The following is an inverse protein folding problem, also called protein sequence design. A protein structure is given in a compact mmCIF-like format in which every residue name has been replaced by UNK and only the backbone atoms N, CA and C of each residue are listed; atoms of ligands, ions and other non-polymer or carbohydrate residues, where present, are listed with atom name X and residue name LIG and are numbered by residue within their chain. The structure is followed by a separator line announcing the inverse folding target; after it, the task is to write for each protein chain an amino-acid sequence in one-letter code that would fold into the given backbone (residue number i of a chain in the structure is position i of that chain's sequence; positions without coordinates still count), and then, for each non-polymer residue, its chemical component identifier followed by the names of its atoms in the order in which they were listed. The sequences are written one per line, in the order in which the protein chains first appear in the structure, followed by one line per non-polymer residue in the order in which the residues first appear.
data_IF_283892097183
#
_entry.id   IF_283892097183
#
_cell.length_a   1.000
_cell.length_b   1.000
_cell.length_c   1.000
_cell.angle_alpha   90.00
_cell.angle_beta   90.00
_cell.angle_gamma   90.00
#
_symmetry.space_group_name_H-M   'P 1'
#
loop_
_entity.id
_entity.type
_entity.pdbx_description
1 polymer ?
#
# COMPACT_ATOMS: atom_id res chain seq x y z
N UNK A 1 -22.34 8.72 14.61
CA UNK A 1 -20.69 8.93 13.92
C UNK A 1 -20.97 9.23 12.69
N UNK A 2 -19.62 10.13 12.10
CA UNK A 2 -19.76 10.41 10.56
C UNK A 2 -18.90 9.31 10.03
N UNK A 3 -19.36 8.93 8.83
CA UNK A 3 -18.17 8.94 7.84
C UNK A 3 -18.48 8.68 6.50
N UNK A 4 -17.37 7.96 5.47
CA UNK A 4 -17.39 8.36 4.02
C UNK A 4 -18.32 7.01 3.86
N UNK A 5 -19.48 6.74 3.68
CA UNK A 5 -20.48 6.16 2.90
C UNK A 5 -20.20 5.63 1.09
N UNK A 6 -20.07 4.64 1.03
CA UNK A 6 -20.23 4.40 -1.12
C UNK A 6 -21.49 3.83 -0.98
N UNK A 7 -22.31 4.52 -2.40
CA UNK A 7 -23.54 4.50 -2.88
C UNK A 7 -23.45 3.96 -4.14
N UNK A 8 -22.56 3.19 -4.26
CA UNK A 8 -22.35 2.95 -6.02
C UNK A 8 -21.79 3.85 -6.83
N UNK A 9 -20.87 3.01 -7.81
CA UNK A 9 -20.22 3.89 -8.82
C UNK A 9 -19.85 5.59 -9.13
N UNK A 10 -19.16 5.95 -8.60
CA UNK A 10 -19.00 7.75 -8.76
C UNK A 10 -19.65 7.91 -7.62
N UNK A 11 -20.52 7.72 -6.51
CA UNK A 11 -21.08 8.01 -5.29
C UNK A 11 -20.91 7.51 -4.31
N UNK A 12 -20.43 8.46 -3.57
CA UNK A 12 -20.05 9.01 -1.92
C UNK A 12 -20.69 9.88 -1.60
N UNK A 13 -20.65 9.85 0.17
CA UNK A 13 -21.11 10.68 1.02
C UNK A 13 -20.91 10.93 2.38
N UNK A 14 -20.55 11.86 2.90
CA UNK A 14 -20.20 12.02 4.73
C UNK A 14 -21.08 12.59 5.31
N UNK A 15 -21.79 11.35 5.58
CA UNK A 15 -23.03 11.40 6.57
C UNK A 15 -22.80 10.66 7.67
N UNK A 16 -24.06 10.56 8.68
CA UNK A 16 -24.50 10.09 9.97
C UNK A 16 -24.83 8.36 9.90
N UNK A 17 -23.60 7.68 10.57
CA UNK A 17 -23.66 6.09 10.30
C UNK A 17 -23.70 5.72 12.27
N UNK A 18 -24.88 4.75 12.16
CA UNK A 18 -24.59 4.30 13.85
C UNK A 18 -23.50 3.98 14.27
N UNK A 19 -22.74 3.95 15.45
CA UNK A 19 -21.52 4.21 16.05
C UNK A 19 -21.35 2.25 15.86
N UNK A 20 -20.10 1.86 16.00
CA UNK A 20 -19.92 0.42 16.01
C UNK A 20 -19.59 0.04 17.50
N UNK A 21 -20.00 -1.11 17.69
CA UNK A 21 -19.50 -1.88 18.96
C UNK A 21 -18.92 -3.31 18.96
N UNK A 22 -18.29 -3.60 19.73
CA UNK A 22 -17.43 -5.07 19.86
C UNK A 22 -18.12 -6.38 19.25
N UNK A 23 -18.33 -6.89 18.07
CA UNK A 23 -19.59 -8.00 18.02
C UNK A 23 -18.92 -9.12 18.28
N UNK A 24 -17.71 -9.59 17.93
CA UNK A 24 -17.00 -10.47 18.53
C UNK A 24 -16.50 -10.27 19.80
N UNK A 25 -16.12 -11.16 20.52
CA UNK A 25 -15.06 -11.24 22.01
C UNK A 25 -13.82 -10.60 21.47
N UNK A 26 -12.89 -11.49 20.09
CA UNK A 26 -12.02 -10.76 19.49
C UNK A 26 -11.97 -9.97 19.13
N UNK A 27 -12.83 -8.78 19.05
CA UNK A 27 -13.16 -7.47 18.88
C UNK A 27 -12.43 -6.01 19.54
N UNK A 28 -12.45 -5.37 18.92
CA UNK A 28 -11.94 -3.36 19.54
C UNK A 28 -13.04 -2.63 18.59
N UNK A 29 -13.27 -1.55 19.05
CA UNK A 29 -13.31 -0.58 18.53
C UNK A 29 -12.41 0.64 18.60
N UNK A 30 -11.70 1.04 18.08
CA UNK A 30 -11.27 2.26 17.34
C UNK A 30 -11.19 3.47 17.32
N UNK A 31 -10.74 4.52 18.12
CA UNK A 31 -11.59 6.25 17.43
C UNK A 31 -10.47 6.22 16.29
N UNK A 32 -11.04 6.79 15.24
CA UNK A 32 -9.67 7.09 14.22
C UNK A 32 -9.10 8.34 14.46
N UNK A 33 -7.75 8.37 14.57
CA UNK A 33 -7.34 9.84 15.10
C UNK A 33 -6.81 10.41 13.62
N UNK A 34 -6.28 9.52 12.94
CA UNK A 34 -5.49 9.84 11.25
C UNK A 34 -6.54 8.63 10.21
N UNK A 35 -6.59 9.16 9.43
CA UNK A 35 -6.89 8.07 8.36
C UNK A 35 -6.14 8.39 7.00
N UNK A 36 -6.04 7.78 5.81
CA UNK A 36 -6.23 8.43 4.26
C UNK A 36 -6.94 7.54 3.54
N UNK A 37 -6.57 7.91 1.81
CA UNK A 37 -6.87 7.68 0.83
C UNK A 37 -6.31 7.06 0.28
N UNK A 38 -6.67 5.85 -0.39
CA UNK A 38 -5.71 4.97 -1.25
C UNK A 38 -6.15 4.72 -2.70
N UNK A 39 -5.72 4.16 -3.63
CA UNK A 39 -5.85 4.05 -5.09
C UNK A 39 -6.93 3.36 -5.25
N UNK A 40 -6.88 2.24 -4.31
CA UNK A 40 -8.20 1.01 -3.83
C UNK A 40 -9.38 1.72 -3.75
N UNK A 41 -9.41 2.96 -2.89
CA UNK A 41 -10.78 3.77 -2.77
C UNK A 41 -11.28 4.20 -4.16
N UNK A 42 -10.40 4.49 -4.94
CA UNK A 42 -10.74 4.94 -6.33
C UNK A 42 -11.05 3.85 -7.16
N UNK A 43 -10.82 2.59 -7.15
CA UNK A 43 -10.59 1.34 -7.75
C UNK A 43 -12.45 1.22 -7.18
N UNK A 44 -12.92 1.04 -5.99
CA UNK A 44 -13.95 1.44 -5.58
C UNK A 44 -15.11 2.19 -6.13
N UNK A 45 -14.56 3.43 -6.27
CA UNK A 45 -16.08 4.48 -7.19
C UNK A 45 -15.95 4.32 -8.35
N UNK A 46 -14.97 3.66 -9.33
CA UNK A 46 -14.99 3.15 -10.41
C UNK A 46 -16.15 2.04 -10.71
N UNK A 47 -16.12 1.36 -9.58
CA UNK A 47 -16.99 0.26 -9.52
C UNK A 47 -16.16 -0.98 -10.04
N UNK A 48 -14.75 -0.99 -10.08
CA UNK A 48 -13.91 -1.99 -9.89
C UNK A 48 -14.12 -3.08 -9.90
N UNK A 49 -14.54 -3.11 -7.96
CA UNK A 49 -14.73 -3.74 -6.89
C UNK A 49 -16.28 -4.25 -6.53
N UNK A 50 -16.83 -5.38 -7.64
CA UNK A 50 -18.59 -5.44 -7.32
C UNK A 50 -18.83 -6.09 -6.08
N UNK A 51 -17.70 -6.72 -5.19
CA UNK A 51 -18.05 -6.91 -3.55
C UNK A 51 -18.29 -6.03 -3.05
N UNK A 52 -18.05 -4.61 -2.91
CA UNK A 52 -18.13 -3.70 -2.11
C UNK A 52 -19.40 -2.93 -2.39
N UNK A 53 -20.75 -2.82 -1.23
CA UNK A 53 -22.40 -3.08 -1.43
C UNK A 53 -22.66 -1.25 -1.40
N UNK A 54 -23.50 -0.99 -1.61
CA UNK A 54 -24.17 0.33 -1.46
C UNK A 54 -24.37 0.57 0.43
N UNK A 55 -24.22 1.38 1.37
CA UNK A 55 -24.07 1.68 2.47
C UNK A 55 -22.59 1.29 3.35
N UNK A 56 -21.44 0.94 2.32
CA UNK A 56 -20.72 0.61 3.26
C UNK A 56 -19.47 1.76 3.10
N UNK A 57 -18.63 1.82 4.46
CA UNK A 57 -18.32 2.47 5.01
C UNK A 57 -16.58 2.50 4.08
N UNK A 58 -15.79 3.39 3.28
CA UNK A 58 -14.72 2.72 2.77
C UNK A 58 -13.71 3.35 3.81
N UNK A 59 -12.21 3.01 3.28
CA UNK A 59 -11.19 3.29 3.90
C UNK A 59 -10.79 1.69 4.79
N UNK A 60 -9.37 1.39 5.12
CA UNK A 60 -8.53 0.67 5.31
C UNK A 60 -7.51 0.84 6.10
N UNK A 61 -6.76 2.03 5.88
CA UNK A 61 -5.84 2.78 6.82
C UNK A 61 -5.93 3.30 7.69
N UNK A 62 -5.73 3.53 8.80
CA UNK A 62 -5.73 4.35 10.43
C UNK A 62 -5.01 4.19 10.89
N UNK A 63 -4.75 5.29 12.09
CA UNK A 63 -3.93 5.64 13.02
C UNK A 63 -5.12 6.02 14.49
N UNK A 64 -5.68 5.09 15.34
CA UNK A 64 -6.57 5.25 16.30
C UNK A 64 -6.06 5.00 17.99
N UNK A 65 -7.39 5.23 18.71
CA UNK A 65 -7.09 4.91 20.21
C UNK A 65 -8.29 4.27 20.32
N UNK A 66 -7.99 3.17 21.12
CA UNK A 66 -9.09 1.79 21.62
C UNK A 66 -9.84 2.53 22.16
N UNK A 67 -11.67 2.12 22.57
CA UNK A 67 -12.54 2.66 22.96
C UNK A 67 -13.17 1.79 23.42
N UNK A 68 -13.13 0.77 23.50
CA UNK A 68 -14.31 -0.61 23.63
C UNK A 68 -13.09 -1.55 23.41
N UNK A 69 -13.26 -2.79 24.06
CA UNK A 69 -12.32 -3.67 24.02
C UNK A 69 -13.11 -5.36 24.51
N UNK A 70 -13.24 -6.48 23.12
CA UNK A 70 -13.86 -7.92 23.15
C UNK A 70 -13.22 -8.19 24.69
N UNK A 71 -14.28 -9.36 25.07
CA UNK A 71 -14.37 -10.12 26.40
C UNK A 71 -13.00 -11.14 26.18
N UNK A 72 -12.18 -11.26 25.22
CA UNK A 72 -11.12 -12.09 24.43
C UNK A 72 -10.49 -11.66 23.91
N UNK A 73 -9.69 -10.29 24.15
CA UNK A 73 -8.89 -9.25 23.65
C UNK A 73 -8.05 -9.27 24.98
N UNK A 74 -6.97 -9.35 24.55
CA UNK A 74 -5.88 -9.65 26.38
C UNK A 74 -4.76 -9.04 26.47
N UNK A 75 -4.38 -8.38 25.27
CA UNK A 75 -2.84 -7.30 24.95
C UNK A 75 -3.28 -5.88 24.55
N UNK A 76 -4.58 -5.85 24.53
CA UNK A 76 -5.01 -4.85 24.19
C UNK A 76 -5.86 -3.77 25.01
N UNK A 77 -5.72 -2.64 25.15
CA UNK A 77 -6.81 -1.66 26.20
C UNK A 77 -7.37 -0.59 25.77
N UNK A 78 -8.39 -0.08 26.49
CA UNK A 78 -8.90 1.03 26.35
C UNK A 78 -7.69 2.63 26.19
N UNK A 79 -7.96 3.01 25.61
CA UNK A 79 -6.39 4.53 25.48
C UNK A 79 -5.43 4.02 24.81
N UNK A 80 -5.05 2.55 24.52
CA UNK A 80 -4.08 2.18 23.84
C UNK A 80 -3.96 2.83 22.26
N UNK A 81 -2.97 3.31 21.82
CA UNK A 81 -3.22 3.68 20.59
C UNK A 81 -2.46 2.70 19.77
N UNK A 82 -3.34 2.42 18.78
CA UNK A 82 -3.00 1.42 17.15
C UNK A 82 -2.71 1.94 15.89
N UNK A 83 -2.53 1.35 15.18
CA UNK A 83 -2.15 1.26 13.79
C UNK A 83 -3.21 -0.11 13.96
N UNK A 84 -4.24 0.58 12.55
CA UNK A 84 -5.22 -0.58 11.77
C UNK A 84 -4.70 -0.65 10.52
N UNK A 85 -3.63 -1.76 10.06
CA UNK A 85 -3.32 -2.06 8.81
C UNK A 85 -4.52 -2.46 7.89
N UNK A 86 -4.34 -2.64 6.66
CA UNK A 86 -5.52 -2.87 5.41
C UNK A 86 -5.64 -4.58 5.37
N UNK A 87 -4.70 -5.10 6.70
CA UNK A 87 -4.57 -6.91 6.32
C UNK A 87 -5.41 -7.26 8.03
N UNK A 88 -6.51 -7.82 7.70
CA UNK A 88 -7.10 -8.35 9.17
C UNK A 88 -7.29 -10.10 9.14
N UNK A 89 -6.39 -10.67 10.67
CA UNK A 89 -6.00 -12.27 10.08
C UNK A 89 -6.49 -12.45 11.31
N UNK A 90 -6.67 -14.00 11.58
CA UNK A 90 -7.25 -14.78 12.59
C UNK A 90 -5.95 -15.11 13.42
N UNK A 91 -5.13 -15.31 12.85
CA UNK A 91 -3.72 -15.98 13.26
C UNK A 91 -3.52 -16.85 13.43
N UNK A 92 -4.96 -18.18 13.17
CA UNK A 92 -4.54 -19.37 13.29
C UNK A 92 -5.00 -20.94 12.04
N UNK A 93 -5.82 -19.82 11.09
CA UNK A 93 -6.13 -20.47 10.17
C UNK A 93 -4.65 -21.34 9.70
N UNK A 94 -4.94 -22.18 8.42
CA UNK A 94 -3.74 -22.86 7.84
C UNK A 94 -2.74 -21.68 7.17
N UNK A 95 -3.75 -20.55 6.37
CA UNK A 95 -2.72 -19.52 6.05
C UNK A 95 -1.96 -18.32 6.51
N UNK A 96 -2.55 -18.15 7.64
CA UNK A 96 -1.91 -17.16 8.81
C UNK A 96 -1.05 -18.18 9.06
N UNK A 97 -0.89 -19.21 9.75
CA UNK A 97 0.54 -20.27 10.00
C UNK A 97 1.39 -20.54 8.98
N UNK A 98 1.20 -20.35 8.20
CA UNK A 98 2.05 -19.92 6.65
C UNK A 98 2.42 -18.74 6.63
N UNK A 99 2.59 -17.39 7.19
CA UNK A 99 3.02 -16.11 7.11
C UNK A 99 1.88 -15.73 6.00
N UNK A 100 0.29 -15.99 5.56
CA UNK A 100 -0.08 -15.48 4.78
C UNK A 100 -1.40 -14.88 4.99
N UNK A 101 -1.17 -13.71 5.79
CA UNK A 101 -2.54 -13.96 6.72
C UNK A 101 -3.62 -12.99 5.28
N UNK A 102 -2.87 -12.27 4.27
CA UNK A 102 -3.37 -11.50 3.52
C UNK A 102 -4.66 -12.88 3.03
N UNK A 103 -4.51 -14.23 2.72
CA UNK A 103 -5.75 -15.53 2.36
C UNK A 103 -6.17 -16.08 3.69
N UNK A 104 -6.51 -15.18 5.08
CA UNK A 104 -7.55 -15.56 5.72
C UNK A 104 -8.48 -16.13 5.67
N UNK A 105 -8.62 -17.32 6.06
CA UNK A 105 -9.87 -17.83 6.06
C UNK A 105 -11.39 -17.85 6.71
N UNK A 106 -11.23 -17.21 7.78
CA UNK A 106 -11.36 -16.48 8.86
C UNK A 106 -12.39 -15.22 8.47
N UNK A 107 -11.78 -14.94 7.68
CA UNK A 107 -12.54 -13.00 6.73
C UNK A 107 -12.64 -13.63 5.64
N UNK A 108 -13.11 -14.81 5.43
CA UNK A 108 -13.82 -15.43 3.48
C UNK A 108 -12.35 -15.56 2.78
N UNK A 109 -11.33 -15.79 2.94
CA UNK A 109 -10.05 -15.90 2.34
C UNK A 109 -9.82 -14.89 1.75
N UNK A 110 -10.12 -13.59 2.31
CA UNK A 110 -8.89 -12.58 1.92
C UNK A 110 -8.87 -11.37 3.15
N UNK A 111 -7.55 -11.49 3.15
CA UNK A 111 -7.26 -9.85 4.76
C UNK A 111 -7.51 -8.69 4.04
N UNK A 112 -7.85 -8.36 3.26
CA UNK A 112 -8.01 -7.20 3.37
C UNK A 112 -9.42 -6.61 3.28
N UNK A 113 -10.13 -6.92 4.19
CA UNK A 113 -12.12 -6.54 4.61
C UNK A 113 -12.48 -5.32 5.13
N UNK A 114 -12.14 -4.48 5.33
CA UNK A 114 -12.30 -3.03 5.58
C UNK A 114 -12.39 -1.91 4.31
N UNK A 115 -13.44 -1.30 4.36
CA UNK A 115 -14.09 -0.73 3.27
C UNK A 115 -14.42 -1.74 2.36
N UNK A 116 -14.54 -3.23 2.52
CA UNK A 116 -14.67 -4.10 1.25
C UNK A 116 -16.08 -4.89 1.93
N UNK A 117 -15.31 -5.64 2.86
CA UNK A 117 -16.61 -6.78 2.83
C UNK A 117 -17.09 -6.28 4.09
N UNK A 118 -16.40 -5.29 4.98
CA UNK A 118 -16.69 -4.86 6.63
C UNK A 118 -16.59 -3.32 6.14
N UNK A 119 -17.63 -2.95 6.93
CA UNK A 119 -17.32 -0.89 7.47
C UNK A 119 -16.16 -0.64 7.74
N UNK A 120 -15.30 0.38 7.35
CA UNK A 120 -13.84 0.68 6.66
C UNK A 120 -13.37 1.43 7.90
N UNK A 121 -12.16 2.40 7.20
CA UNK A 121 -11.46 3.71 8.48
C UNK A 121 -11.48 4.88 8.27
N UNK A 122 -12.27 5.20 7.09
CA UNK A 122 -12.67 6.21 6.80
C UNK A 122 -14.08 7.37 7.66
N UNK A 123 -13.98 6.74 9.18
CA UNK A 123 -15.24 6.93 9.68
C UNK A 123 -14.46 7.80 11.01
N UNK A 124 -15.40 8.34 12.14
CA UNK A 124 -14.97 8.81 13.34
C UNK A 124 -14.24 7.78 14.10
N UNK A 125 -15.33 6.37 13.95
CA UNK A 125 -14.87 4.84 14.58
C UNK A 125 -14.62 3.77 13.65
N UNK A 126 -14.05 2.90 13.68
CA UNK A 126 -14.09 1.54 13.39
C UNK A 126 -13.90 0.77 14.51
N UNK A 127 -14.59 -0.58 13.81
CA UNK A 127 -14.59 -2.20 14.49
C UNK A 127 -13.46 -2.95 13.92
N UNK A 128 -12.93 -2.94 14.68
CA UNK A 128 -11.21 -4.10 14.20
C UNK A 128 -11.75 -5.23 15.03
N UNK A 129 -12.13 -6.58 13.81
CA UNK A 129 -11.78 -7.95 14.11
C UNK A 129 -10.78 -8.60 14.31
N UNK A 130 -10.32 -9.61 15.47
CA UNK A 130 -9.21 -10.12 15.16
C UNK A 130 -8.42 -9.54 16.24
N UNK A 131 -8.24 -8.24 16.86
CA UNK A 131 -7.63 -7.09 17.10
C UNK A 131 -6.27 -7.53 18.07
N UNK A 132 -6.09 -8.43 18.51
CA UNK A 132 -4.52 -9.51 18.66
C UNK A 132 -3.44 -9.74 17.72
N UNK A 133 -4.41 -9.87 16.31
CA UNK A 133 -3.27 -10.12 15.31
C UNK A 133 -3.48 -9.12 14.15
N UNK A 134 -4.94 -8.19 14.50
CA UNK A 134 -5.15 -7.18 13.54
C UNK A 134 -4.42 -5.81 13.76
N UNK A 135 -3.95 -5.27 14.36
CA UNK A 135 -3.31 -3.95 15.39
C UNK A 135 -2.02 -4.20 15.51
N UNK A 136 -1.22 -3.19 15.17
CA UNK A 136 0.42 -2.58 15.98
C UNK A 136 -0.18 -1.66 17.23
N UNK A 137 0.20 -1.54 18.33
CA UNK A 137 0.18 -0.34 19.38
C UNK A 137 1.44 0.51 18.56
N UNK A 138 0.68 1.54 18.72
CA UNK A 138 1.72 2.94 18.22
C UNK A 138 2.89 3.12 19.53
N UNK A 139 4.19 3.20 19.37
CA UNK A 139 5.08 3.17 20.45
C UNK A 139 5.22 4.49 20.93
N UNK A 140 5.09 5.04 21.94
CA UNK A 140 5.04 6.66 22.55
C UNK A 140 6.01 7.71 21.95
N UNK A 141 5.64 8.37 21.48
CA UNK A 141 6.50 9.19 21.05
C UNK A 141 7.06 9.27 19.14
N UNK A 142 5.69 8.63 18.67
CA UNK A 142 6.13 8.37 17.11
C UNK A 142 4.68 8.72 17.19
N UNK A 143 5.00 9.73 16.03
CA UNK A 143 3.61 10.55 15.42
C UNK A 143 2.82 9.53 14.48
N UNK A 144 1.16 10.04 14.31
CA UNK A 144 0.27 9.71 13.61
C UNK A 144 0.69 8.94 12.21
N UNK A 145 1.52 10.65 11.73
CA UNK A 145 2.22 10.55 9.88
C UNK A 145 3.30 9.58 9.70
N UNK A 146 3.96 9.15 10.84
CA UNK A 146 4.93 8.93 10.97
C UNK A 146 5.06 6.97 11.03
N UNK A 147 3.69 6.54 11.03
CA UNK A 147 2.90 5.19 11.35
C UNK A 147 1.96 5.08 10.33
N UNK A 148 1.05 5.63 9.91
CA UNK A 148 -0.11 5.68 9.34
C UNK A 148 0.43 5.04 8.02
N UNK A 149 1.17 5.48 7.27
CA UNK A 149 1.67 4.62 5.86
C UNK A 149 2.37 3.06 5.91
N UNK A 150 2.66 2.64 7.26
CA UNK A 150 2.68 1.09 7.79
C UNK A 150 1.46 0.53 7.35
N UNK A 151 0.32 1.07 7.49
CA UNK A 151 -1.08 0.32 7.31
C UNK A 151 -1.04 -0.73 5.90
N UNK A 152 -0.64 0.37 5.00
CA UNK A 152 -0.42 -0.55 3.57
C UNK A 152 0.67 -0.25 2.56
N UNK A 153 0.92 0.77 2.50
CA UNK A 153 1.75 1.43 1.30
C UNK A 153 2.99 0.47 1.18
N UNK A 154 3.74 0.91 2.52
CA UNK A 154 5.18 0.46 2.93
C UNK A 154 4.96 -0.46 3.15
N UNK A 155 4.75 -1.78 4.34
CA UNK A 155 4.39 -3.16 3.74
C UNK A 155 4.49 -3.53 1.95
N UNK A 156 3.22 -3.29 1.58
CA UNK A 156 3.38 -3.33 0.43
C UNK A 156 4.67 -3.02 -0.63
N UNK A 157 4.96 -2.26 -0.45
CA UNK A 157 6.36 -1.95 -1.22
C UNK A 157 7.43 -2.56 -1.00
N UNK A 158 7.59 -2.96 0.41
CA UNK A 158 8.59 -4.03 0.83
C UNK A 158 8.32 -5.60 0.13
N UNK A 159 7.34 -6.15 0.82
CA UNK A 159 6.93 -7.44 0.69
C UNK A 159 6.92 -7.75 -0.36
N UNK A 160 5.78 -7.03 -1.21
CA UNK A 160 5.62 -7.34 -3.14
C UNK A 160 6.42 -7.11 -3.70
N UNK A 161 7.20 -5.61 -3.06
CA UNK A 161 8.22 -5.33 -4.58
C UNK A 161 9.35 -5.83 -4.03
N UNK A 162 9.92 -5.53 -3.16
CA UNK A 162 11.35 -5.77 -2.63
C UNK A 162 11.43 -7.09 -2.31
N UNK A 163 10.66 -7.66 -1.98
CA UNK A 163 11.19 -9.30 -1.07
C UNK A 163 10.54 -9.90 -2.16
N UNK A 164 9.44 -10.24 -2.40
CA UNK A 164 9.28 -10.98 -3.47
C UNK A 164 10.04 -10.85 -5.05
N UNK A 165 10.37 -9.75 -5.00
CA UNK A 165 11.52 -9.46 -5.95
C UNK A 165 12.57 -10.01 -5.96
N UNK A 166 12.95 -10.00 -4.43
CA UNK A 166 14.24 -11.06 -4.16
C UNK A 166 15.32 -9.93 -4.29
N UNK A 167 15.24 -8.86 -4.29
CA UNK A 167 16.21 -7.68 -4.08
C UNK A 167 17.03 -8.14 -3.03
N UNK A 168 18.84 -8.06 -3.50
CA UNK A 168 19.57 -8.11 -2.62
C UNK A 168 20.61 -7.12 -2.80
N UNK A 169 21.64 -7.18 -2.24
CA UNK A 169 22.89 -6.09 -1.75
C UNK A 169 23.69 -6.39 -3.20
N UNK A 170 23.88 -5.40 -3.84
CA UNK A 170 24.56 -5.12 -5.43
C UNK A 170 23.48 -5.10 -6.62
N UNK A 171 22.01 -5.74 -6.71
CA UNK A 171 21.18 -5.43 -7.52
C UNK A 171 21.14 -4.51 -8.14
N UNK A 172 20.90 -3.91 -9.60
CA UNK A 172 19.96 -2.63 -10.23
C UNK A 172 18.86 -2.61 -10.07
N UNK A 173 18.12 -2.35 -8.99
CA UNK A 173 16.56 -2.39 -9.43
C UNK A 173 15.89 -1.09 -10.47
N UNK A 174 15.21 -1.34 -11.39
CA UNK A 174 13.73 -0.42 -11.83
C UNK A 174 12.62 -0.17 -11.30
N UNK A 175 12.04 0.69 -11.18
CA UNK A 175 10.80 0.68 -10.38
C UNK A 175 10.12 1.65 -11.73
N UNK A 176 8.85 1.14 -11.80
CA UNK A 176 7.94 1.28 -13.14
C UNK A 176 6.62 1.83 -12.02
N UNK A 177 6.83 3.29 -12.44
CA UNK A 177 5.71 4.33 -11.48
C UNK A 177 6.23 4.80 -10.34
N UNK A 178 5.85 6.07 -9.80
CA UNK A 178 6.50 6.27 -8.65
C UNK A 178 5.38 7.10 -8.09
N UNK A 179 4.53 6.34 -7.97
CA UNK A 179 3.20 6.64 -6.75
C UNK A 179 3.75 6.56 -5.45
N UNK A 180 2.48 6.31 -5.16
CA UNK A 180 3.20 5.79 -3.11
C UNK A 180 3.84 4.83 -2.87
N UNK A 181 2.87 3.37 -3.64
CA UNK A 181 3.63 2.24 -3.55
C UNK A 181 5.10 2.31 -4.05
N UNK A 182 5.45 2.45 -5.59
CA UNK A 182 6.51 2.94 -5.88
C UNK A 182 7.54 3.31 -5.53
N UNK A 183 7.65 4.51 -4.74
CA UNK A 183 8.39 5.01 -3.68
C UNK A 183 8.55 4.58 -2.26
N UNK A 184 7.65 3.42 -1.99
CA UNK A 184 7.55 3.04 -0.91
C UNK A 184 8.95 1.60 -1.02
N UNK A 185 8.61 1.46 -2.57
CA UNK A 185 9.48 -0.15 -3.13
C UNK A 185 10.84 0.59 -2.77
N UNK A 186 11.04 2.13 -3.49
CA UNK A 186 12.13 2.84 -3.85
C UNK A 186 12.87 2.76 -2.03
N UNK A 187 12.03 3.32 -1.19
CA UNK A 187 13.00 3.87 -0.06
C UNK A 187 13.45 2.33 0.26
N UNK A 188 12.66 1.37 0.26
CA UNK A 188 12.75 -0.53 0.88
C UNK A 188 13.90 -0.95 0.32
N UNK A 189 13.83 -0.73 -0.98
CA UNK A 189 15.03 -1.18 -1.69
C UNK A 189 16.22 -0.87 -1.55
N UNK A 190 16.63 0.23 -1.22
CA UNK A 190 17.63 1.29 -0.71
C UNK A 190 17.83 0.57 1.26
N UNK A 191 17.08 0.34 1.54
CA UNK A 191 17.74 -0.56 2.73
C UNK A 191 17.88 -2.42 2.51
N UNK A 192 17.37 -2.68 1.31
CA UNK A 192 17.67 -4.16 0.89
C UNK A 192 19.37 -4.45 0.53
N UNK A 193 20.12 -2.74 0.07
CA UNK A 193 21.23 -2.76 -0.27
C UNK A 193 21.42 -2.98 -2.03
N UNK A 194 19.99 -2.60 -2.65
CA UNK A 194 20.29 -2.38 -4.04
C UNK A 194 21.62 -1.07 -4.39
N UNK A 195 22.62 -1.47 -5.13
CA UNK A 195 23.59 -0.80 -5.77
C UNK A 195 23.32 0.39 -6.30
N UNK A 196 22.00 0.21 -7.27
CA UNK A 196 21.15 1.05 -7.78
C UNK A 196 19.60 1.19 -8.04
N UNK A 197 19.37 1.89 -7.85
CA UNK A 197 17.27 2.01 -8.02
C UNK A 197 17.33 3.44 -9.33
N UNK A 198 16.80 2.97 -10.78
CA UNK A 198 16.47 4.04 -10.84
C UNK A 198 14.53 3.53 -11.13
N UNK A 199 14.13 5.13 -11.49
CA UNK A 199 12.50 5.19 -11.28
C UNK A 199 12.47 5.59 -12.91
N UNK A 200 10.95 4.81 -13.09
CA UNK A 200 10.44 5.44 -14.54
C UNK A 200 9.25 5.70 -14.01
N UNK A 201 8.69 6.71 -14.26
CA UNK A 201 7.54 8.04 -14.65
C UNK A 201 7.90 8.70 -15.00
N UNK A 202 6.26 9.12 -15.67
CA UNK A 202 5.68 10.05 -16.53
C UNK A 202 5.38 11.51 -16.27
N UNK A 203 5.10 11.38 -14.68
CA UNK A 203 4.84 12.81 -13.95
C UNK A 203 6.22 13.97 -13.53
N UNK A 204 6.79 14.56 -13.70
CA UNK A 204 7.80 15.78 -13.18
C UNK A 204 7.91 15.48 -11.66
N UNK A 205 6.52 16.32 -11.50
CA UNK A 205 6.91 16.15 -9.65
C UNK A 205 6.93 14.55 -9.46
N UNK A 206 6.41 13.58 -9.74
CA UNK A 206 6.69 12.34 -8.80
C UNK A 206 8.35 11.87 -9.32
N UNK A 207 8.95 12.12 -10.67
CA UNK A 207 10.19 11.97 -10.73
C UNK A 207 11.36 12.78 -9.92
N UNK A 208 10.98 13.49 -9.39
CA UNK A 208 11.47 14.67 -8.17
C UNK A 208 11.31 14.00 -6.68
N UNK A 209 9.86 13.53 -6.99
CA UNK A 209 9.92 12.71 -5.33
C UNK A 209 10.26 11.32 -5.29
N UNK A 210 10.83 10.36 -6.58
CA UNK A 210 11.78 9.34 -6.60
C UNK A 210 12.99 9.61 -5.52
N UNK A 211 13.70 10.72 -6.50
CA UNK A 211 15.22 10.77 -6.19
C UNK A 211 15.09 11.34 -4.87
N UNK A 212 13.83 12.18 -4.34
CA UNK A 212 13.91 12.13 -2.30
C UNK A 212 14.07 11.35 -1.56
N UNK A 213 13.27 9.85 -2.12
CA UNK A 213 13.19 9.19 -1.77
C UNK A 213 14.09 8.00 -1.79
N UNK A 214 15.04 8.05 -2.98
CA UNK A 214 16.07 7.48 -2.87
C UNK A 214 16.83 6.58 -4.13
N UNK A 215 15.66 6.84 -5.33
CA UNK A 215 16.16 6.88 -6.48
C UNK A 215 17.50 7.55 -6.72
N UNK A 216 18.24 6.48 -7.27
CA UNK A 216 19.53 6.92 -7.90
C UNK A 216 19.67 8.28 -9.31
N UNK A 217 18.88 7.34 -9.81
CA UNK A 217 18.09 7.88 -11.38
C UNK A 217 16.73 7.94 -11.80
N UNK A 218 15.96 9.09 -11.90
CA UNK A 218 14.97 9.31 -12.73
C UNK A 218 14.67 9.41 -14.15
N UNK A 219 13.91 8.63 -15.17
CA UNK A 219 13.86 8.65 -16.12
C UNK A 219 12.36 8.67 -16.56
N UNK A 220 12.33 9.89 -17.25
CA UNK A 220 10.51 9.92 -17.94
C UNK A 220 10.51 8.85 -18.89
N UNK A 221 9.15 7.84 -18.52
CA UNK A 221 9.08 6.94 -18.99
C UNK A 221 8.44 7.26 -20.80
N UNK A 222 7.97 8.52 -20.83
CA UNK A 222 7.50 8.93 -21.77
C UNK A 222 8.13 9.17 -23.29
N UNK A 223 10.08 9.23 -22.63
CA UNK A 223 11.02 9.26 -23.24
C UNK A 223 11.45 8.28 -24.39
N UNK A 224 11.10 8.18 -26.00
CA UNK A 224 11.47 6.82 -26.69
C UNK A 224 12.22 6.23 -26.54
N UNK A 225 13.85 7.10 -25.88
CA UNK A 225 14.86 6.23 -25.25
C UNK A 225 15.01 5.90 -24.08
N UNK A 226 13.91 5.82 -23.12
CA UNK A 226 13.69 5.51 -21.75
C UNK A 226 14.49 4.01 -21.43
N UNK A 227 13.74 3.12 -22.23
CA UNK A 227 14.51 1.73 -21.88
C UNK A 227 15.99 1.32 -22.15
N UNK A 228 16.22 2.54 -23.82
CA UNK A 228 17.64 2.45 -23.44
C UNK A 228 18.88 3.12 -22.81
N UNK A 229 18.10 4.30 -22.09
CA UNK A 229 18.48 5.04 -20.50
C UNK A 229 19.12 3.86 -19.46
N UNK A 230 17.99 2.98 -19.55
CA UNK A 230 18.21 1.99 -18.19
C UNK A 230 19.06 1.42 -18.60
N UNK A 231 19.21 0.83 -19.80
CA UNK A 231 20.39 -0.36 -20.68
C UNK A 231 21.75 0.21 -20.04
N UNK A 232 21.92 1.69 -20.72
CA UNK A 232 23.01 2.30 -20.23
C UNK A 232 23.94 2.36 -19.07
N UNK A 233 22.87 2.09 -17.81
CA UNK A 233 22.90 2.42 -16.42
C UNK A 233 23.09 0.99 -15.91
N UNK A 234 23.53 0.04 -16.54
CA UNK A 234 23.68 -1.32 -16.28
C UNK A 234 24.33 -2.37 -16.67
N UNK A 235 25.35 -2.87 -15.81
CA UNK A 235 26.66 -3.66 -16.43
C UNK A 235 26.21 -4.43 -17.65
N UNK A 236 26.97 -3.99 -18.57
CA UNK A 236 27.28 -4.37 -20.33
C UNK A 236 25.64 -3.97 -21.02
N UNK A 237 24.71 -3.00 -20.50
CA UNK A 237 23.46 -3.02 -21.18
C UNK A 237 23.00 -4.33 -20.93
N UNK A 238 22.97 -5.36 -20.06
CA UNK A 238 22.15 -6.56 -19.56
C UNK A 238 20.72 -6.14 -19.32
N UNK A 239 20.27 -5.40 -18.70
CA UNK A 239 18.99 -4.49 -17.68
C UNK A 239 19.53 -4.86 -16.55
N UNK A 240 18.06 -4.36 -16.38
CA UNK A 240 18.08 -4.59 -14.28
C UNK A 240 17.93 -6.30 -13.77
N UNK A 241 18.70 -6.39 -12.39
CA UNK A 241 18.53 -7.40 -11.35
C UNK A 241 16.75 -7.90 -11.42
N UNK A 242 16.06 -6.65 -10.51
CA UNK A 242 15.07 -6.96 -10.50
C UNK A 242 13.57 -5.28 -11.08
N UNK A 243 13.14 -5.96 -12.18
CA UNK A 243 11.87 -5.09 -12.06
C UNK A 243 10.78 -4.69 -11.36
N UNK A 244 10.32 -3.72 -10.71
CA UNK A 244 9.14 -3.46 -10.08
C UNK A 244 7.99 -2.53 -10.66
N UNK A 245 7.07 -3.12 -10.66
CA UNK A 245 5.69 -2.86 -11.65
C UNK A 245 4.83 -2.39 -10.50
N UNK A 246 4.96 -0.74 -10.46
CA UNK A 246 3.83 -0.18 -9.35
C UNK A 246 2.75 0.94 -9.73
N UNK A 247 2.18 0.25 -11.33
CA UNK A 247 0.84 1.19 -11.71
C UNK A 247 -0.31 0.66 -12.04
N UNK A 248 0.31 -0.71 -12.17
CA UNK A 248 -1.14 -1.79 -12.84
C UNK A 248 -1.49 -1.60 -14.14
N UNK A 249 -0.78 -1.31 -14.84
CA UNK A 249 -1.58 -1.23 -16.59
C UNK A 249 -0.68 -2.39 -17.17
N UNK A 250 -1.07 -2.69 -18.60
CA UNK A 250 -0.50 -3.28 -19.18
C UNK A 250 0.90 -2.59 -19.62
N UNK A 251 0.69 -1.84 -20.53
CA UNK A 251 2.27 -0.69 -20.79
C UNK A 251 3.37 -0.82 -19.79
N UNK A 252 2.95 -0.81 -18.37
CA UNK A 252 4.61 -0.70 -17.80
C UNK A 252 4.31 -1.68 -17.36
N UNK A 253 3.92 -2.83 -17.26
CA UNK A 253 4.09 -4.83 -17.19
C UNK A 253 5.11 -4.71 -18.24
N UNK A 254 4.71 -4.15 -19.26
CA UNK A 254 5.64 -4.17 -20.48
C UNK A 254 6.76 -3.84 -20.69
N UNK A 255 6.94 -2.95 -20.20
CA UNK A 255 8.38 -2.18 -19.53
C UNK A 255 8.87 -3.00 -18.86
N UNK A 256 8.10 -3.57 -17.91
CA UNK A 256 9.17 -4.20 -16.81
C UNK A 256 9.97 -5.80 -17.77
N UNK A 257 9.03 -6.40 -18.45
CA UNK A 257 9.56 -7.14 -19.15
C UNK A 257 10.46 -6.95 -20.33
N UNK A 258 10.51 -5.91 -20.67
CA UNK A 258 11.85 -5.35 -21.46
C UNK A 258 13.15 -5.17 -20.88
N UNK A 259 12.78 -4.24 -19.64
CA UNK A 259 14.21 -3.56 -19.00
C UNK A 259 15.02 -4.60 -18.11
N UNK A 260 13.80 -5.88 -17.81
CA UNK A 260 15.09 -7.00 -17.26
C UNK A 260 15.94 -7.94 -17.63
N UNK A 261 16.93 -7.51 -17.17
CA UNK A 261 17.67 -8.76 -17.39
C UNK A 261 17.37 -10.19 -17.79
N UNK A 262 17.95 -11.18 -18.16
CA UNK A 262 18.00 -12.66 -18.34
C UNK A 262 18.18 -12.87 -16.74
N UNK A 263 17.68 -14.37 -16.02
CA UNK A 263 17.69 -14.46 -15.32
C UNK A 263 17.20 -13.38 -13.92
N UNK A 264 16.69 -12.10 -14.10
CA UNK A 264 16.13 -11.29 -13.44
C UNK A 264 14.77 -11.59 -13.18
N UNK A 265 14.21 -10.74 -11.92
CA UNK A 265 13.03 -10.90 -11.01
C UNK A 265 12.12 -9.71 -11.88
N UNK A 266 10.44 -10.31 -12.26
CA UNK A 266 9.72 -9.06 -12.55
C UNK A 266 8.60 -9.39 -11.04
N UNK A 267 8.71 -8.10 -10.08
CA UNK A 267 7.45 -7.84 -9.28
C UNK A 267 6.18 -6.55 -9.42
N UNK A 268 5.29 -7.59 -9.55
CA UNK A 268 3.91 -6.61 -10.08
C UNK A 268 3.55 -6.71 -8.61
N UNK A 269 3.48 -5.22 -8.08
CA UNK A 269 2.56 -4.56 -7.26
C UNK A 269 1.45 -4.23 -7.91
N UNK A 270 1.31 -3.56 -8.71
CA UNK A 270 0.61 -2.72 -9.32
C UNK A 270 -0.83 -3.76 -9.51
N UNK A 271 -2.00 -3.05 -9.32
CA UNK A 271 -3.60 -3.56 -9.37
C UNK A 271 -3.82 -3.64 -10.57
N UNK A 272 -3.84 -4.25 -11.66
CA UNK A 272 -4.58 -4.38 -13.14
C UNK A 272 -6.13 -4.43 -13.13
N UNK A 273 -6.36 -3.23 -13.25
CA UNK A 273 -7.60 -2.97 -13.99
C UNK A 273 -8.15 -3.62 -15.49
N UNK A 274 -7.15 -4.09 -16.29
CA UNK A 274 -6.80 -4.59 -17.43
C UNK A 274 -6.64 -6.23 -17.84
N UNK A 275 -6.74 -7.38 -18.83
CA UNK A 275 -5.87 -8.20 -19.10
C UNK A 275 -4.09 -7.46 -19.40
N UNK A 276 -3.36 -7.95 -18.64
CA UNK A 276 -1.91 -8.14 -20.06
C UNK A 276 -1.53 -9.81 -20.40
N UNK A 277 -1.07 -9.14 -21.60
CA UNK A 277 -0.84 -10.06 -22.43
C UNK A 277 0.45 -10.17 -22.26
N UNK A 278 1.29 -11.93 -21.62
CA UNK A 278 2.20 -12.28 -20.96
C UNK A 278 3.36 -13.07 -22.60
N UNK A 279 4.05 -12.48 -22.99
CA UNK A 279 4.60 -12.79 -24.12
C UNK A 279 5.62 -13.65 -24.07
N UNK A 280 5.26 -15.05 -23.79
CA UNK A 280 6.28 -16.17 -23.72
C UNK A 280 6.75 -16.51 -24.70
N UNK A 281 6.37 -15.75 -25.88
CA UNK A 281 7.74 -16.33 -26.97
C UNK A 281 8.96 -15.44 -27.06
N UNK A 282 9.39 -14.19 -26.51
CA UNK A 282 10.31 -13.77 -25.97
C UNK A 282 10.90 -13.75 -24.62
N UNK A 283 9.86 -14.13 -23.86
CA UNK A 283 10.64 -14.40 -22.47
C UNK A 283 11.31 -15.80 -22.13
N UNK A 284 10.32 -16.81 -22.41
CA UNK A 284 11.00 -18.14 -22.74
C UNK A 284 12.31 -18.44 -22.27
N UNK A 285 13.51 -17.64 -23.08
CA UNK A 285 14.45 -17.84 -23.50
C UNK A 285 15.60 -16.84 -22.67
N UNK A 286 14.87 -15.91 -21.43
CA UNK A 286 15.47 -14.81 -20.62
C UNK A 286 15.20 -16.06 -19.19
N UNK A 287 14.79 -16.04 -19.11
CA UNK A 287 14.81 -17.67 -17.55
C UNK A 287 14.22 -16.63 -16.50
N UNK A 288 13.35 -15.70 -16.63
CA UNK A 288 12.94 -14.89 -15.97
C UNK A 288 11.71 -15.09 -14.90
N UNK A 289 11.88 -15.16 -13.45
CA UNK A 289 10.78 -14.97 -12.73
C UNK A 289 10.23 -13.76 -12.42
N UNK A 290 8.46 -14.23 -12.42
CA UNK A 290 7.57 -13.37 -12.30
C UNK A 290 6.78 -13.81 -10.96
N UNK A 291 6.34 -12.88 -9.81
CA UNK A 291 5.64 -12.54 -8.69
C UNK A 291 4.67 -11.91 -8.98
N UNK A 292 3.40 -12.26 -8.01
CA UNK A 292 2.30 -11.07 -8.00
C UNK A 292 2.66 -11.20 -6.34
N UNK A 293 1.22 -9.89 -5.48
CA UNK A 293 0.43 -10.61 -4.11
C UNK A 293 0.40 -9.86 -3.84
N UNK A 294 -0.35 -10.19 -2.95
CA UNK A 294 -1.43 -9.40 -1.96
C UNK A 294 -0.69 -9.12 -0.73
N UNK A 295 -0.38 -8.01 -0.21
CA UNK A 295 0.31 -7.57 0.68
C UNK A 295 -0.04 -8.67 2.19
N UNK A 296 0.81 -9.15 3.04
CA UNK A 296 0.38 -9.95 4.41
C UNK A 296 0.63 -9.27 5.43
N UNK A 297 1.12 -7.96 5.30
CA UNK A 297 1.42 -6.96 6.84
C UNK A 297 2.58 -7.80 7.84
N UNK A 298 3.13 -8.69 7.40
CA UNK A 298 3.92 -9.53 8.27
C UNK A 298 5.42 -8.84 8.52
N UNK A 299 5.45 -7.35 7.82
CA UNK A 299 6.81 -7.03 7.96
C UNK A 299 6.52 -5.63 8.77
N UNK A 300 5.07 -5.19 8.76
CA UNK A 300 5.01 -4.08 10.16
C UNK A 300 5.87 -3.57 11.08
N UNK A 301 6.03 -5.00 11.92
CA UNK A 301 6.60 -5.02 13.48
C UNK A 301 8.07 -4.04 12.61
N UNK A 302 8.98 -4.89 12.16
CA UNK A 302 10.20 -4.43 11.07
C UNK A 302 10.22 -3.31 10.58
N UNK A 303 8.99 -2.83 10.20
CA UNK A 303 9.24 -1.49 9.49
C UNK A 303 9.13 -0.10 10.25
N UNK A 304 8.45 -0.30 11.51
CA UNK A 304 7.81 0.45 12.14
C UNK A 304 9.50 0.65 13.00
N UNK A 305 10.13 -0.69 13.60
CA UNK A 305 11.58 -0.22 14.30
C UNK A 305 12.17 0.89 13.47
N UNK A 306 11.94 0.49 12.14
CA UNK A 306 12.82 1.16 10.88
C UNK A 306 12.33 2.68 10.48
N UNK A 307 11.63 3.00 10.57
CA UNK A 307 10.76 4.29 11.27
C UNK A 307 11.43 4.83 12.73
N UNK A 308 11.63 4.12 13.64
CA UNK A 308 11.54 4.68 14.69
C UNK A 308 12.84 5.31 14.71
N UNK A 309 13.94 4.35 14.45
CA UNK A 309 15.35 4.41 14.08
C UNK A 309 15.70 5.86 12.99
N UNK A 310 14.45 6.21 11.99
CA UNK A 310 14.68 7.15 11.22
C UNK A 310 15.78 6.28 10.18
N UNK A 311 15.62 5.29 9.74
CA UNK A 311 15.89 4.85 8.53
C UNK A 311 14.44 4.69 7.40
N UNK A 312 13.89 4.52 7.92
CA UNK A 312 12.26 4.90 7.10
C UNK A 312 12.07 6.36 7.42
N UNK A 313 11.75 7.40 6.22
CA UNK A 313 11.24 8.53 6.38
C UNK A 313 9.75 8.42 5.81
N UNK A 314 9.01 8.08 6.83
CA UNK A 314 7.62 7.89 6.01
C UNK A 314 6.77 9.07 5.92
N UNK A 315 6.70 9.77 6.63
CA UNK A 315 6.31 11.24 6.80
C UNK A 315 6.07 11.90 5.18
N UNK A 316 7.20 11.22 4.67
CA UNK A 316 7.44 12.04 3.27
C UNK A 316 6.09 12.01 2.46
N UNK A 317 5.40 10.46 2.60
CA UNK A 317 3.67 10.27 1.59
C UNK A 317 2.84 11.31 1.76
N UNK A 318 2.82 12.01 2.81
CA UNK A 318 1.63 13.36 3.56
C UNK A 318 2.10 14.29 3.03
N UNK A 319 1.97 14.46 1.51
CA UNK A 319 2.04 16.06 1.00
C UNK A 319 0.72 16.66 1.33
N UNK A 320 -0.54 16.14 1.96
CA UNK A 320 -1.77 17.29 2.26
C UNK A 320 -2.29 16.82 3.29
N UNK A 321 -2.49 17.51 3.96
CA UNK A 321 -3.71 17.61 5.31
C UNK A 321 -4.83 17.93 4.98
N UNK A 322 -5.66 17.30 5.75
CA UNK A 322 -7.66 17.41 5.47
C UNK A 322 -8.02 17.42 7.31
N UNK A 323 -8.83 18.26 7.45
CA UNK A 323 -9.94 17.72 8.57
C UNK A 323 -10.85 16.43 8.30
N UNK A 324 -11.06 15.75 9.27
CA UNK A 324 -11.99 14.39 8.94
C UNK A 324 -13.47 15.14 8.23
N UNK A 325 -13.94 16.26 8.68
CA UNK A 325 -15.23 16.78 8.29
C UNK A 325 -14.63 16.98 6.90
N UNK A 326 -14.01 17.53 6.37
CA UNK A 326 -13.45 17.79 5.30
C UNK A 326 -13.28 16.67 3.56
N UNK A 327 -13.45 15.61 4.34
CA UNK A 327 -13.57 14.18 3.32
C UNK A 327 -13.68 14.21 2.42
N UNK A 328 -14.61 15.07 2.29
CA UNK A 328 -14.91 15.18 0.43
C UNK A 328 -14.14 15.70 -0.24
N UNK A 329 -13.27 16.70 -0.07
CA UNK A 329 -12.28 17.51 -0.18
C UNK A 329 -11.13 17.03 -0.11
N UNK A 330 -10.53 15.65 0.56
CA UNK A 330 -9.70 15.49 0.42
C UNK A 330 -9.51 14.24 -0.76
N UNK A 331 -11.02 13.52 -0.86
CA UNK A 331 -10.90 12.84 -2.24
C UNK A 331 -10.88 13.26 -3.21
N UNK A 332 -11.42 14.81 -3.74
CA UNK A 332 -11.46 15.52 -4.80
C UNK A 332 -9.63 15.78 -4.51
N UNK A 333 -9.23 16.17 -3.88
CA UNK A 333 -7.64 16.24 -3.85
C UNK A 333 -7.26 14.99 -4.37
N UNK A 334 -7.68 14.17 -3.77
CA UNK A 334 -6.36 12.39 -4.03
C UNK A 334 -6.90 12.52 -5.55
N UNK A 335 -8.16 12.09 -5.88
CA UNK A 335 -8.90 11.80 -7.45
C UNK A 335 -8.10 12.58 -8.71
N UNK A 336 -7.54 13.56 -8.11
CA UNK A 336 -6.73 14.84 -9.13
C UNK A 336 -5.28 14.92 -8.53
N UNK A 337 -4.91 13.53 -8.09
CA UNK A 337 -3.57 13.65 -7.72
C UNK A 337 -2.32 14.06 -8.75
N UNK A 338 -2.30 14.22 -9.99
CA UNK A 338 -1.02 14.68 -10.94
C UNK A 338 -1.37 16.22 -10.77
N UNK A 339 -2.51 16.91 -10.72
CA UNK A 339 -3.16 18.66 -11.02
C UNK A 339 -2.35 19.02 -9.31
N UNK A 340 -2.41 18.29 -8.53
CA UNK A 340 -2.22 18.74 -7.12
C UNK A 340 -1.22 18.02 -6.69
N UNK A 341 -0.30 17.43 -7.42
CA UNK A 341 0.60 17.64 -6.99
C UNK A 341 0.59 15.59 -5.38
N UNK A 342 -0.25 15.90 -5.70
CA UNK A 342 -0.12 14.65 -4.34
C UNK A 342 0.46 13.24 -4.50
N UNK A 343 0.42 12.61 -3.01
CA UNK A 343 1.12 11.15 -2.61
C UNK A 343 0.62 10.53 -2.54
N UNK A 344 0.14 11.35 -0.90
CA UNK A 344 -1.18 10.72 0.33
C UNK A 344 -1.74 11.95 0.70
N UNK A 345 -2.80 11.98 1.34
CA UNK A 345 -3.69 12.53 1.82
C UNK A 345 -3.51 12.43 3.47
N UNK A 346 -3.26 13.11 4.07
CA UNK A 346 -3.40 12.93 5.82
C UNK A 346 -5.14 13.55 6.19
N UNK A 347 -5.74 12.57 6.43
CA UNK A 347 -7.30 13.31 7.20
C UNK A 347 -7.20 12.92 8.75
N UNK A 348 -7.40 14.34 9.24
CA UNK A 348 -7.69 14.06 11.26
C UNK A 348 -8.60 14.27 11.73
N UNK A 349 -8.87 13.61 12.93
CA UNK A 349 -10.01 14.30 13.56
C UNK A 349 -9.82 15.44 14.27
#
# INVERSE_FOLDING_TARGET
MKALVYHGPGQKSWESMPDPSPAEPTDIVVQVDTTTICGTDLHILKGDVPAVVDGRILGHEAVGTVTAVGSAVTSLAEGDRVLVPAITSCGRCAYCKRAMPSHCQATGGIGWIFGHLIDGTQAEYARVPFAETSVHKVPEGVADEQVLFLADILPTGYEVGVRNGQVKPGDVVVVVGAGPVGLAAIQTASLAGAASIIALETADFRLEQAQRFGADVAINAADANAEEQVAALTDGGLGADVAIEAVGTPGTFDICTRVVRPGGVIANIGVHGAPTTLHLEDLWIKNVTITTGLVDGTTVPLLLQLVRSGKIAADLFGTHDFALNDMMAAYDTFAEAGKHNALKVVIRK
#
